data_IF_812658042797
#
_entry.id   IF_812658042797
#
_cell.length_a   1.000
_cell.length_b   1.000
_cell.length_c   1.000
_cell.angle_alpha   90.00
_cell.angle_beta   90.00
_cell.angle_gamma   90.00
#
_symmetry.space_group_name_H-M   'P 1'
#
loop_
_entity.id
_entity.type
_entity.pdbx_description
1 polymer ?
#
# COMPACT_ATOMS: atom_id res chain seq x y z
N UNK A 1 1.65 -9.69 12.82
CA UNK A 1 2.30 -8.64 12.23
C UNK A 1 2.26 -8.89 10.96
N UNK A 2 0.90 -8.45 9.94
CA UNK A 2 0.70 -8.89 8.54
C UNK A 2 1.70 -9.19 7.97
N UNK A 3 2.27 -8.33 7.21
CA UNK A 3 3.70 -8.79 6.20
C UNK A 3 4.78 -10.02 6.95
N UNK A 4 4.74 -9.99 8.35
CA UNK A 4 5.64 -11.21 8.70
C UNK A 4 4.85 -12.43 8.60
N UNK A 5 3.18 -12.29 9.08
CA UNK A 5 2.75 -13.39 8.61
C UNK A 5 2.60 -13.92 7.57
N UNK A 6 2.12 -13.01 6.22
CA UNK A 6 2.59 -13.57 5.39
C UNK A 6 3.81 -14.12 4.67
N UNK A 7 4.59 -13.99 4.84
CA UNK A 7 6.29 -14.25 4.50
C UNK A 7 6.29 -15.21 5.62
N UNK A 8 6.20 -15.39 6.46
CA UNK A 8 5.95 -16.66 7.64
C UNK A 8 5.26 -17.88 6.73
N UNK A 9 3.88 -17.49 6.33
CA UNK A 9 3.61 -18.84 5.14
C UNK A 9 4.11 -19.13 4.37
N UNK A 10 5.26 -18.75 3.65
CA UNK A 10 6.28 -18.71 2.67
C UNK A 10 7.96 -19.34 2.85
N UNK A 11 7.87 -18.63 3.90
CA UNK A 11 9.21 -19.29 4.37
C UNK A 11 9.40 -19.94 5.79
N UNK A 12 10.52 -20.86 6.20
CA UNK A 12 10.73 -21.19 7.15
C UNK A 12 11.39 -20.13 8.21
N UNK A 13 10.99 -19.93 9.49
CA UNK A 13 11.33 -19.14 9.89
C UNK A 13 12.26 -19.31 11.54
N UNK A 14 12.36 -20.86 11.22
CA UNK A 14 13.35 -21.19 12.57
C UNK A 14 14.76 -20.85 12.09
N UNK A 15 14.94 -20.45 13.36
CA UNK A 15 16.56 -19.90 13.46
C UNK A 15 16.85 -18.51 13.00
N UNK A 16 15.62 -18.10 12.33
CA UNK A 16 15.35 -16.15 12.43
C UNK A 16 15.51 -15.59 12.99
N UNK A 17 15.67 -14.26 13.45
CA UNK A 17 15.88 -13.23 14.64
C UNK A 17 14.52 -12.60 13.59
N UNK A 18 13.66 -12.10 14.79
CA UNK A 18 12.60 -11.15 14.41
C UNK A 18 13.02 -10.17 14.68
N UNK A 19 13.05 -8.91 14.08
CA UNK A 19 13.82 -7.72 14.42
C UNK A 19 12.08 -7.02 14.52
N UNK A 20 11.52 -6.62 15.68
CA UNK A 20 10.28 -6.06 15.08
C UNK A 20 11.06 -3.92 15.26
N UNK A 21 10.35 -3.69 14.44
CA UNK A 21 10.53 -1.85 13.95
C UNK A 21 9.25 -1.53 14.31
N UNK A 22 9.19 0.20 15.07
CA UNK A 22 7.94 0.70 15.59
C UNK A 22 8.34 2.09 14.57
N UNK A 23 6.92 1.97 13.69
CA UNK A 23 6.82 3.38 12.90
C UNK A 23 5.71 3.97 13.28
N UNK A 24 5.93 5.57 13.76
CA UNK A 24 4.51 6.11 14.27
C UNK A 24 3.86 6.64 12.94
N UNK A 25 2.83 7.20 13.40
CA UNK A 25 1.78 7.18 12.50
C UNK A 25 1.24 9.20 12.49
N UNK A 26 2.42 9.40 13.25
CA UNK A 26 2.14 11.19 14.23
C UNK A 26 2.61 11.98 12.78
N UNK A 27 1.63 12.83 12.58
CA UNK A 27 1.44 13.93 11.68
C UNK A 27 2.76 14.64 11.48
N UNK A 28 3.29 14.99 12.81
CA UNK A 28 4.35 15.77 12.94
C UNK A 28 5.81 14.69 12.43
N UNK A 29 6.35 15.76 11.59
CA UNK A 29 7.11 15.35 10.47
C UNK A 29 8.39 14.80 11.41
N UNK A 30 9.06 15.74 12.52
CA UNK A 30 10.15 15.43 13.11
C UNK A 30 10.11 14.32 14.27
N UNK A 31 8.82 13.84 14.63
CA UNK A 31 8.39 12.83 15.39
C UNK A 31 8.74 11.19 14.70
N UNK A 32 8.09 11.68 13.20
CA UNK A 32 8.16 10.57 12.02
C UNK A 32 9.83 10.49 11.63
N UNK A 33 10.54 11.19 11.53
CA UNK A 33 11.57 11.18 10.97
C UNK A 33 12.60 10.63 12.51
N UNK A 34 12.65 10.45 13.71
CA UNK A 34 13.21 10.21 14.84
C UNK A 34 12.69 8.42 14.66
N UNK A 35 11.57 8.13 14.52
CA UNK A 35 10.88 6.75 14.26
C UNK A 35 11.73 6.41 13.23
N UNK A 36 11.97 6.60 12.47
CA UNK A 36 13.13 6.15 11.15
C UNK A 36 14.45 5.99 11.16
N UNK A 37 14.87 6.88 12.10
CA UNK A 37 16.30 7.07 12.40
C UNK A 37 16.04 5.84 13.32
N UNK A 38 15.41 5.62 14.45
CA UNK A 38 15.56 4.44 15.21
C UNK A 38 15.61 3.17 14.59
N UNK A 39 14.79 2.97 13.79
CA UNK A 39 14.05 1.78 13.16
C UNK A 39 15.86 1.32 12.04
N UNK A 40 16.18 2.63 11.28
CA UNK A 40 17.71 2.28 10.52
C UNK A 40 18.52 2.00 11.57
N UNK A 41 18.89 2.82 12.62
CA UNK A 41 20.12 2.05 13.46
C UNK A 41 19.79 0.85 14.08
N UNK A 42 18.66 0.27 14.48
CA UNK A 42 18.19 -1.52 15.00
C UNK A 42 18.70 -1.98 13.98
N UNK A 43 18.67 -1.86 12.83
CA UNK A 43 18.69 -2.60 11.37
C UNK A 43 20.70 -2.52 11.31
N UNK A 44 20.81 -1.31 11.28
CA UNK A 44 22.26 -1.34 11.03
C UNK A 44 23.05 -1.81 12.25
N UNK A 45 22.54 -2.25 13.27
CA UNK A 45 23.50 -2.69 14.48
C UNK A 45 23.60 -4.25 14.08
N UNK A 46 22.00 -4.99 13.45
CA UNK A 46 22.83 -6.34 12.95
C UNK A 46 23.22 -6.72 11.36
N UNK A 47 23.38 -5.47 10.77
CA UNK A 47 24.36 -5.35 9.38
C UNK A 47 25.84 -5.35 9.67
N UNK A 48 26.40 -4.48 11.15
CA UNK A 48 27.78 -4.33 11.43
C UNK A 48 28.23 -5.48 11.91
N UNK A 49 27.19 -6.51 12.41
CA UNK A 49 27.92 -8.07 12.93
C UNK A 49 27.72 -8.93 11.92
N UNK A 50 27.79 -8.31 10.50
CA UNK A 50 27.65 -9.37 9.58
C UNK A 50 26.32 -10.09 9.46
N UNK A 51 25.23 -9.80 9.55
CA UNK A 51 23.79 -10.31 9.62
C UNK A 51 23.57 -9.75 8.14
N UNK A 52 22.32 -10.61 7.45
CA UNK A 52 21.63 -10.05 6.10
C UNK A 52 20.30 -9.69 6.89
N UNK A 53 19.58 -8.38 6.39
CA UNK A 53 18.23 -7.86 7.04
C UNK A 53 17.03 -7.77 5.61
N UNK A 54 16.16 -8.79 5.96
CA UNK A 54 15.33 -8.81 5.09
C UNK A 54 14.29 -7.87 5.78
N UNK A 55 13.37 -6.67 5.55
CA UNK A 55 12.71 -6.04 5.42
C UNK A 55 11.33 -6.30 5.11
N UNK A 56 10.61 -6.75 5.33
CA UNK A 56 8.93 -7.24 5.03
C UNK A 56 8.12 -6.09 4.67
N UNK A 57 7.32 -6.39 3.69
CA UNK A 57 6.42 -5.06 3.24
C UNK A 57 5.65 -5.67 2.28
N UNK A 58 4.26 -5.04 2.57
CA UNK A 58 3.06 -5.15 1.84
C UNK A 58 3.04 -4.75 0.33
N UNK A 59 2.51 -5.62 -0.48
CA UNK A 59 2.31 -4.89 -1.72
C UNK A 59 3.95 -4.83 -2.53
N UNK A 60 4.24 -3.96 -3.05
CA UNK A 60 5.28 -3.53 -3.44
C UNK A 60 6.01 -2.58 -2.59
N UNK A 61 7.58 -2.77 -2.63
CA UNK A 61 8.40 -1.65 -2.12
C UNK A 61 8.80 -0.50 -2.93
N UNK A 62 8.68 0.15 -4.01
CA UNK A 62 8.37 0.96 -4.53
C UNK A 62 6.88 1.67 -4.70
N UNK A 63 6.26 1.18 -4.03
CA UNK A 63 4.64 2.05 -4.01
C UNK A 63 4.19 2.30 -2.13
N UNK A 64 3.98 3.49 -2.15
CA UNK A 64 3.68 4.44 -0.54
C UNK A 64 4.50 3.22 0.85
N UNK A 65 5.28 2.65 0.17
CA UNK A 65 6.10 1.79 1.47
C UNK A 65 6.90 2.77 2.60
N UNK A 66 6.84 2.33 3.57
CA UNK A 66 7.65 2.71 4.40
C UNK A 66 8.95 2.30 4.35
N UNK A 67 8.90 0.57 3.98
CA UNK A 67 10.45 0.45 4.01
C UNK A 67 11.30 0.92 3.08
N UNK A 68 11.01 2.11 2.00
CA UNK A 68 11.86 2.49 0.77
C UNK A 68 12.61 3.73 1.52
N UNK A 69 11.97 4.28 2.79
CA UNK A 69 12.54 5.38 3.26
C UNK A 69 13.90 5.15 4.27
N UNK A 70 13.53 3.81 5.25
CA UNK A 70 14.49 3.01 5.94
C UNK A 70 15.83 2.74 5.08
N UNK A 71 14.96 2.68 3.85
CA UNK A 71 16.85 1.38 3.16
C UNK A 71 17.61 2.79 2.16
N UNK A 72 16.74 3.73 1.98
CA UNK A 72 17.74 4.91 1.69
C UNK A 72 18.34 5.82 3.03
N UNK A 73 18.53 5.75 4.10
CA UNK A 73 19.09 5.99 5.04
C UNK A 73 19.87 4.85 5.78
N UNK A 74 19.95 3.68 5.48
CA UNK A 74 20.79 2.50 5.24
C UNK A 74 21.92 2.48 4.23
N UNK A 75 21.13 2.90 3.40
CA UNK A 75 21.77 3.39 1.93
C UNK A 75 22.83 4.19 2.10
N UNK A 76 22.45 5.76 2.85
CA UNK A 76 23.77 6.69 2.78
C UNK A 76 24.50 5.96 3.90
N UNK A 77 24.22 5.34 5.21
CA UNK A 77 25.52 5.44 5.73
C UNK A 77 26.44 3.98 5.59
N UNK A 78 25.92 3.50 3.86
CA UNK A 78 27.10 2.86 2.74
C UNK A 78 26.76 1.35 3.13
N UNK A 79 25.63 0.87 3.46
CA UNK A 79 25.61 -0.46 3.40
C UNK A 79 25.22 -0.99 2.12
N UNK A 80 24.60 -2.14 1.34
CA UNK A 80 24.69 -2.74 0.54
C UNK A 80 23.03 -3.01 0.67
N UNK A 81 22.14 -2.02 -0.30
CA UNK A 81 20.66 -2.20 -0.44
C UNK A 81 20.32 -3.13 -1.42
N UNK A 82 19.30 -3.79 -1.65
CA UNK A 82 18.62 -4.42 -2.62
C UNK A 82 16.71 -4.29 -2.63
N UNK A 83 16.09 -3.87 -3.34
CA UNK A 83 14.94 -3.49 -3.25
C UNK A 83 14.17 -5.00 -4.11
N UNK A 84 13.36 -5.99 -3.72
CA UNK A 84 12.50 -6.99 -4.46
C UNK A 84 11.67 -6.44 -4.28
N UNK A 85 11.15 -6.83 -6.03
CA UNK A 85 9.75 -6.19 -5.87
C UNK A 85 8.86 -7.60 -6.00
N UNK A 86 7.16 -6.55 -5.32
CA UNK A 86 6.09 -7.20 -5.15
C UNK A 86 5.10 -7.37 -6.30
N UNK A 87 4.20 -7.81 -5.66
CA UNK A 87 2.83 -7.20 -6.34
C UNK A 87 2.02 -6.50 -5.82
N UNK A 88 1.93 -5.62 -6.35
CA UNK A 88 1.38 -4.14 -5.72
C UNK A 88 -0.67 -4.37 -5.70
N UNK A 89 -0.75 -3.99 -4.33
CA UNK A 89 -2.34 -3.70 -3.98
C UNK A 89 -3.13 -3.80 -5.28
N UNK A 90 -3.18 -3.02 -6.27
CA UNK A 90 -3.95 -2.41 -6.95
C UNK A 90 -3.69 -3.26 -8.47
N UNK A 91 -2.99 -4.04 -8.26
CA UNK A 91 -2.69 -4.74 -9.63
C UNK A 91 -3.75 -6.30 -8.98
N UNK A 92 -3.29 -6.87 -7.95
CA UNK A 92 -4.57 -7.54 -7.16
C UNK A 92 -5.67 -7.18 -7.14
N UNK A 93 -6.10 -6.25 -6.56
CA UNK A 93 -7.36 -5.80 -6.92
C UNK A 93 -7.92 -5.61 -8.69
N UNK A 94 -7.24 -4.96 -9.42
CA UNK A 94 -7.93 -5.02 -10.98
C UNK A 94 -7.97 -6.70 -11.19
N UNK A 95 -7.17 -7.62 -11.55
CA UNK A 95 -7.35 -9.04 -11.73
C UNK A 95 -8.22 -9.40 -10.68
N UNK A 96 -8.88 -9.20 -9.55
CA UNK A 96 -9.49 -9.60 -8.51
C UNK A 96 -10.98 -9.43 -8.83
N UNK A 97 -10.91 -7.80 -9.83
CA UNK A 97 -12.38 -7.83 -10.44
C UNK A 97 -12.45 -7.98 -11.67
N UNK A 98 -11.46 -8.61 -12.41
CA UNK A 98 -11.34 -9.21 -13.78
C UNK A 98 -11.46 -7.56 -14.66
N UNK A 99 -10.28 -6.87 -14.17
CA UNK A 99 -10.65 -5.30 -15.26
C UNK A 99 -8.85 -5.39 -15.40
N UNK A 100 -8.53 -4.88 -16.80
CA UNK A 100 -7.77 -3.67 -16.83
C UNK A 100 -7.44 -2.49 -15.97
N UNK A 101 -6.16 -2.84 -15.79
CA UNK A 101 -6.24 -1.09 -15.16
C UNK A 101 -5.82 0.15 -16.31
N UNK A 102 -5.22 -0.17 -17.45
CA UNK A 102 -5.14 0.19 -18.86
C UNK A 102 -5.65 -0.20 -20.10
N UNK A 103 -5.97 0.80 -21.03
CA UNK A 103 -6.61 1.19 -22.75
C UNK A 103 -5.93 1.45 -23.48
N UNK A 104 -5.18 0.94 -24.00
CA UNK A 104 -4.29 1.60 -25.36
C UNK A 104 -3.59 2.95 -24.53
N UNK A 105 -3.93 4.08 -25.44
CA UNK A 105 -2.59 5.11 -24.41
C UNK A 105 -3.71 5.86 -23.15
N UNK A 106 -4.38 5.79 -22.72
CA UNK A 106 -5.47 5.84 -21.58
C UNK A 106 -4.57 5.90 -20.59
N UNK A 107 -4.21 6.88 -19.57
CA UNK A 107 -3.22 7.16 -18.73
C UNK A 107 -3.57 6.00 -16.96
N UNK A 108 -3.06 5.71 -16.53
CA UNK A 108 -3.64 4.83 -15.37
C UNK A 108 -2.65 5.96 -13.82
N UNK A 109 -3.78 6.76 -12.97
CA UNK A 109 -3.89 7.50 -12.13
C UNK A 109 -3.75 6.65 -10.77
N UNK A 110 -2.53 6.64 -10.21
CA UNK A 110 -2.73 5.85 -8.83
C UNK A 110 -3.05 7.25 -7.60
N UNK A 111 -3.66 7.20 -6.88
CA UNK A 111 -4.46 8.20 -6.10
C UNK A 111 -4.17 7.56 -4.64
N UNK A 112 -3.57 8.37 -3.60
CA UNK A 112 -3.60 8.33 -2.18
C UNK A 112 -5.27 8.87 -1.81
N UNK A 113 -5.55 8.88 -0.56
CA UNK A 113 -6.88 9.12 0.27
C UNK A 113 -6.45 10.29 0.77
N UNK A 114 -5.00 10.96 0.64
CA UNK A 114 -4.90 12.59 0.72
C UNK A 114 -4.84 13.40 -0.40
N UNK A 115 -5.09 12.94 -1.60
CA UNK A 115 -4.93 13.57 -2.70
C UNK A 115 -6.37 14.57 -2.99
N UNK A 116 -6.46 15.34 -3.72
CA UNK A 116 -7.70 16.37 -4.05
C UNK A 116 -7.95 15.60 -5.17
N UNK A 117 -9.07 14.84 -4.64
CA UNK A 117 -9.75 13.64 -5.52
C UNK A 117 -10.66 14.22 -6.72
N UNK A 118 -11.20 15.41 -6.14
CA UNK A 118 -12.51 16.09 -7.40
C UNK A 118 -11.55 16.59 -8.67
N UNK A 119 -10.47 16.94 -8.45
CA UNK A 119 -9.18 17.40 -9.25
C UNK A 119 -8.33 16.25 -10.27
N UNK A 120 -8.27 15.23 -9.07
CA UNK A 120 -7.42 13.84 -9.83
C UNK A 120 -8.40 12.98 -10.69
N UNK A 121 -9.89 12.97 -10.08
CA UNK A 121 -11.13 12.35 -10.88
C UNK A 121 -11.56 12.98 -12.38
N UNK A 122 -11.15 13.84 -12.81
CA UNK A 122 -11.14 14.62 -13.84
C UNK A 122 -10.39 14.27 -14.83
N UNK A 123 -8.78 13.69 -14.71
CA UNK A 123 -8.05 13.47 -15.56
C UNK A 123 -8.88 11.93 -16.18
N UNK A 124 -8.43 12.01 -17.62
CA UNK A 124 -8.62 10.76 -18.68
C UNK A 124 -8.19 9.75 -17.69
N UNK A 125 -8.99 8.07 -18.50
CA UNK A 125 -8.05 7.19 -18.13
C UNK A 125 -8.73 6.25 -16.88
N UNK A 126 -8.01 5.55 -16.08
CA UNK A 126 -8.13 4.95 -15.22
C UNK A 126 -8.02 5.28 -13.61
N UNK A 127 -8.59 5.60 -12.75
CA UNK A 127 -8.30 5.97 -11.03
C UNK A 127 -8.19 5.05 -9.83
N UNK A 128 -6.94 4.56 -9.56
CA UNK A 128 -6.91 3.17 -8.75
C UNK A 128 -6.71 4.91 -7.45
N UNK A 129 -7.78 4.59 -6.55
CA UNK A 129 -8.25 4.96 -5.23
C UNK A 129 -7.32 4.09 -3.93
N UNK A 130 -6.42 4.48 -3.66
CA UNK A 130 -5.54 3.41 -2.24
C UNK A 130 -5.76 4.07 -0.90
N UNK A 131 -6.30 3.28 -0.03
CA UNK A 131 -6.00 3.64 1.80
C UNK A 131 -7.77 4.03 1.59
N UNK A 132 -8.99 3.96 1.14
CA UNK A 132 -10.03 4.64 0.66
C UNK A 132 -11.11 4.34 1.69
N UNK A 133 -10.87 3.17 2.61
CA UNK A 133 -11.73 2.84 4.20
C UNK A 133 -12.00 3.85 4.67
N UNK A 134 -11.22 4.69 5.16
CA UNK A 134 -11.95 6.13 5.94
C UNK A 134 -12.45 6.75 5.12
N UNK A 135 -12.33 7.10 4.03
CA UNK A 135 -13.10 8.51 3.29
C UNK A 135 -14.06 7.65 2.42
N UNK A 136 -14.04 6.50 2.06
CA UNK A 136 -15.14 5.41 1.01
C UNK A 136 -16.28 5.83 1.00
N UNK A 137 -16.92 6.53 1.47
CA UNK A 137 -18.56 7.33 1.23
C UNK A 137 -18.09 8.65 0.35
N UNK A 138 -17.52 9.41 1.30
CA UNK A 138 -17.34 10.55 0.33
C UNK A 138 -16.72 10.47 -1.15
N UNK A 139 -15.47 9.27 -1.47
CA UNK A 139 -14.82 9.03 -2.37
C UNK A 139 -16.20 8.46 -3.46
N UNK A 140 -16.71 7.52 -2.82
CA UNK A 140 -18.07 7.33 -4.01
C UNK A 140 -18.96 8.22 -4.40
N UNK A 141 -19.09 9.08 -3.96
CA UNK A 141 -20.17 10.54 -3.68
C UNK A 141 -19.31 11.09 -5.10
N UNK A 142 -17.97 11.49 -4.93
CA UNK A 142 -16.97 12.28 -5.50
C UNK A 142 -16.98 11.18 -6.90
N UNK A 143 -16.76 9.91 -6.54
CA UNK A 143 -16.80 9.24 -8.47
C UNK A 143 -18.29 9.67 -9.16
N UNK A 144 -19.69 9.61 -8.46
CA UNK A 144 -20.94 10.23 -8.66
C UNK A 144 -20.96 11.50 -9.60
N UNK A 145 -20.44 12.36 -8.47
CA UNK A 145 -20.47 13.46 -9.18
C UNK A 145 -19.70 13.65 -10.44
N UNK A 146 -18.48 12.60 -10.71
CA UNK A 146 -17.45 12.72 -12.15
C UNK A 146 -18.15 11.55 -13.13
N UNK A 147 -19.50 11.09 -12.43
CA UNK A 147 -20.02 9.93 -13.88
C UNK A 147 -19.35 8.75 -13.64
N UNK A 148 -18.68 8.59 -12.59
CA UNK A 148 -17.85 7.23 -12.79
C UNK A 148 -18.02 5.88 -12.04
N UNK A 149 -19.00 6.52 -10.91
CA UNK A 149 -19.38 5.43 -10.09
C UNK A 149 -20.22 3.61 -10.42
N UNK A 150 -20.74 4.31 -11.89
CA UNK A 150 -21.22 3.18 -12.47
C UNK A 150 -20.32 2.15 -13.07
N UNK A 151 -19.12 2.82 -13.30
CA UNK A 151 -17.60 1.76 -13.56
C UNK A 151 -16.84 1.55 -12.57
N UNK A 152 -17.44 1.66 -11.25
CA UNK A 152 -16.26 1.88 -9.78
C UNK A 152 -16.30 0.49 -9.34
N UNK A 153 -15.67 -0.19 -9.14
CA UNK A 153 -15.17 -1.48 -8.15
C UNK A 153 -14.57 -1.45 -6.68
N UNK A 154 -14.20 -2.04 -5.85
CA UNK A 154 -13.50 -1.93 -4.46
C UNK A 154 -13.37 -3.29 -4.18
N UNK A 155 -12.05 -3.60 -3.98
CA UNK A 155 -11.87 -4.52 -3.22
C UNK A 155 -11.24 -4.10 -1.80
N UNK A 156 -11.78 -5.09 -0.20
CA UNK A 156 -11.04 -4.84 0.84
C UNK A 156 -10.66 -5.77 0.74
N UNK A 157 -9.35 -5.99 1.79
CA UNK A 157 -8.73 -6.93 2.37
C UNK A 157 -7.98 -8.00 1.07
N UNK A 158 -7.89 -7.66 -0.12
CA UNK A 158 -7.72 -8.16 -0.93
C UNK A 158 -6.37 -9.29 -1.16
N UNK A 159 -6.88 -10.76 -1.12
CA UNK A 159 -5.91 -11.58 -1.01
C UNK A 159 -6.22 -12.16 0.65
N UNK A 160 -6.54 -11.63 1.48
CA UNK A 160 -6.83 -11.91 2.84
C UNK A 160 -8.02 -12.91 2.95
N UNK A 161 -8.14 -13.38 4.03
CA UNK A 161 -8.66 -14.13 5.00
C UNK A 161 -10.77 -13.05 4.78
N UNK A 162 -9.92 -11.94 5.49
CA UNK A 162 -11.36 -11.19 5.56
C UNK A 162 -11.74 -10.74 4.31
N UNK A 163 -11.22 -10.64 3.07
CA UNK A 163 -11.38 -10.24 1.65
C UNK A 163 -13.06 -10.12 1.08
N UNK A 164 -13.00 -8.91 0.85
CA UNK A 164 -14.43 -7.95 0.38
C UNK A 164 -14.40 -7.52 -1.02
N UNK A 165 -15.43 -8.10 -1.86
CA UNK A 165 -15.73 -7.29 -3.53
C UNK A 165 -16.88 -6.94 -3.53
N UNK A 166 -16.61 -5.52 -4.14
CA UNK A 166 -18.21 -4.90 -4.56
C UNK A 166 -17.73 -4.24 -5.44
N UNK A 167 -18.50 -4.75 -6.80
CA UNK A 167 -18.51 -4.29 -7.94
C UNK A 167 -19.53 -3.34 -8.83
N UNK A 168 -20.45 -2.71 -7.29
CA UNK A 168 -21.17 -1.91 -7.13
C UNK A 168 -20.96 -0.58 -6.12
N UNK A 169 -20.41 0.43 -5.90
CA UNK A 169 -20.11 1.05 -4.91
C UNK A 169 -21.33 1.95 -4.41
N UNK A 170 -22.48 1.53 -4.90
CA UNK A 170 -24.12 1.94 -4.37
C UNK A 170 -24.42 1.19 -3.29
N UNK A 171 -23.37 0.38 -2.77
CA UNK A 171 -24.44 -0.63 -1.96
C UNK A 171 -22.83 -1.19 -0.70
N UNK A 172 -22.27 -0.02 -0.52
CA UNK A 172 -21.06 0.10 0.14
C UNK A 172 -21.37 -0.46 2.11
N UNK A 173 -20.80 -1.01 2.48
CA UNK A 173 -21.16 -1.35 4.10
C UNK A 173 -20.85 -0.11 4.59
N UNK A 174 -21.37 0.46 6.02
CA UNK A 174 -21.16 1.31 6.56
C UNK A 174 -19.50 1.41 7.25
N UNK A 175 -18.99 0.45 7.52
CA UNK A 175 -17.24 0.18 7.49
C UNK A 175 -16.62 -0.50 6.98
N UNK A 176 -15.56 -0.29 6.58
CA UNK A 176 -14.81 -0.88 5.53
C UNK A 176 -13.24 -0.63 6.05
N UNK A 177 -12.40 -1.63 5.81
CA UNK A 177 -10.97 -1.79 6.00
C UNK A 177 -9.95 -1.03 5.33
N UNK A 178 -9.46 -0.79 6.06
CA UNK A 178 -8.27 0.28 5.89
C UNK A 178 -7.39 0.06 4.41
N UNK A 179 -7.52 -1.43 3.95
CA UNK A 179 -7.16 -1.86 2.90
C UNK A 179 -7.78 -1.95 2.00
N UNK A 180 -8.68 -0.80 1.91
CA UNK A 180 -9.42 -1.38 0.70
C UNK A 180 -8.84 0.14 -1.00
N UNK A 181 -9.40 -0.89 -1.94
CA UNK A 181 -8.91 -0.24 -2.84
C UNK A 181 -9.90 -0.05 -3.99
N UNK A 182 -10.59 1.23 -4.70
CA UNK A 182 -11.24 1.29 -5.67
C UNK A 182 -10.41 1.28 -6.73
N UNK A 183 -11.05 0.98 -7.90
CA UNK A 183 -10.72 0.98 -9.63
C UNK A 183 -11.78 1.46 -10.10
N UNK A 184 -11.60 2.89 -11.00
CA UNK A 184 -12.67 3.35 -11.47
C UNK A 184 -12.22 3.86 -13.17
N UNK A 185 -12.79 3.59 -14.26
CA UNK A 185 -12.65 4.28 -15.55
C UNK A 185 -13.69 4.55 -16.10
#
# INVERSE_FOLDING_TARGET
>A
MLALDIAAGAVDMQGKTILPLDFTMARNEAVREDSYRAAAAAIKAELSVGRDVAMVNLGDVSVYATAYYILERIRDDGFETVMCPGVTSFCAVAARLGRSLTRMDEPLHILSGSTDLNNALALPGTKVVMKSGKAIHETAEALKRHGLLANAGMVADCGLETEQVYTDLRQLPEEISYFATIVAD
#
